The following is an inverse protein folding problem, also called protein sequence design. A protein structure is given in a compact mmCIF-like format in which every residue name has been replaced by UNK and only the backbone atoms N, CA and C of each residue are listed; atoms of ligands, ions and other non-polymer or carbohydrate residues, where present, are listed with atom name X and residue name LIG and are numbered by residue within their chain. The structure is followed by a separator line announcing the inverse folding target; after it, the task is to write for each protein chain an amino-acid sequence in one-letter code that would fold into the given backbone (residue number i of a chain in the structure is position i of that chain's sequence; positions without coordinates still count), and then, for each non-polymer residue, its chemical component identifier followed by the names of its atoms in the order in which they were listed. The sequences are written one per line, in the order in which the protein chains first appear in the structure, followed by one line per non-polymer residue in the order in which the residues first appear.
data_IF_265915551525
#
_entry.id   IF_265915551525
#
_cell.length_a   1.000
_cell.length_b   1.000
_cell.length_c   1.000
_cell.angle_alpha   90.00
_cell.angle_beta   90.00
_cell.angle_gamma   90.00
#
_symmetry.space_group_name_H-M   'P 1'
#
loop_
_entity.id
_entity.type
_entity.pdbx_description
1 polymer ?
#
# COMPACT_ATOMS: atom_id res chain seq x y z
N UNK A 1 19.10 -5.46 -21.50
CA UNK A 1 18.20 -6.01 -20.76
C UNK A 1 18.59 -5.89 -19.27
N UNK A 2 17.41 -6.17 -18.34
CA UNK A 2 18.77 -6.03 -16.71
C UNK A 2 17.33 -7.01 -16.21
N UNK A 3 17.76 -7.44 -15.10
CA UNK A 3 16.90 -8.03 -14.06
C UNK A 3 16.60 -7.49 -12.55
N UNK A 4 15.83 -7.06 -12.27
CA UNK A 4 15.28 -6.70 -10.71
C UNK A 4 14.39 -7.66 -10.33
N UNK A 5 15.15 -8.23 -9.07
CA UNK A 5 14.91 -8.97 -8.11
C UNK A 5 14.25 -8.23 -6.81
N UNK A 6 13.33 -8.83 -6.16
CA UNK A 6 12.97 -8.37 -4.75
C UNK A 6 12.93 -9.96 -3.98
N UNK A 7 13.31 -10.32 -2.70
CA UNK A 7 13.18 -11.68 -2.13
C UNK A 7 13.20 -11.62 -0.82
N UNK A 8 12.01 -11.89 0.00
CA UNK A 8 12.12 -11.90 1.31
C UNK A 8 11.68 -13.53 2.32
N UNK A 9 12.54 -13.48 3.56
CA UNK A 9 12.59 -14.65 3.76
C UNK A 9 12.62 -14.11 5.70
N UNK A 10 10.93 -13.56 5.74
CA UNK A 10 11.05 -13.06 7.29
C UNK A 10 10.24 -13.98 7.93
N UNK A 11 9.45 -15.26 7.60
CA UNK A 11 9.10 -15.94 9.02
C UNK A 11 9.79 -16.22 9.74
N UNK A 12 10.01 -16.70 10.74
CA UNK A 12 10.99 -17.24 12.22
C UNK A 12 9.46 -18.11 13.09
N UNK A 13 10.31 -19.19 13.82
CA UNK A 13 9.55 -19.36 14.61
C UNK A 13 9.68 -18.72 16.04
N UNK A 14 11.07 -18.07 15.68
CA UNK A 14 11.42 -16.72 16.68
C UNK A 14 10.48 -15.73 16.67
N UNK A 15 9.95 -15.30 17.59
CA UNK A 15 8.91 -14.51 17.69
C UNK A 15 9.84 -12.96 17.97
N UNK A 16 9.81 -13.05 19.05
CA UNK A 16 10.83 -11.95 19.57
C UNK A 16 11.79 -11.50 18.33
N UNK A 17 13.14 -12.70 17.86
CA UNK A 17 13.74 -12.19 16.58
C UNK A 17 12.77 -11.39 16.11
N UNK A 18 11.47 -12.00 15.10
CA UNK A 18 11.05 -11.42 13.79
C UNK A 18 10.29 -10.55 13.85
N UNK A 19 9.75 -10.01 15.40
CA UNK A 19 9.36 -8.70 15.62
C UNK A 19 10.33 -7.41 15.74
N UNK A 20 11.78 -8.17 16.73
CA UNK A 20 13.02 -7.20 16.25
C UNK A 20 13.49 -6.41 15.13
N UNK A 21 12.76 -7.54 14.06
CA UNK A 21 13.42 -6.86 12.32
C UNK A 21 13.06 -5.74 12.09
N UNK A 22 12.01 -5.22 12.48
CA UNK A 22 11.14 -4.28 12.20
C UNK A 22 11.57 -2.62 12.81
N UNK A 23 12.48 -2.83 13.55
CA UNK A 23 13.16 -1.98 14.50
C UNK A 23 14.25 -1.20 13.53
N UNK A 24 14.74 -2.26 13.00
CA UNK A 24 15.52 -1.23 11.62
C UNK A 24 15.14 -0.51 10.26
N UNK A 25 13.67 0.05 10.57
CA UNK A 25 13.02 0.20 9.77
C UNK A 25 12.85 1.95 9.97
N UNK A 26 13.41 2.41 10.99
CA UNK A 26 13.60 4.04 11.68
C UNK A 26 14.65 4.12 12.68
N UNK A 27 14.62 5.15 12.30
CA UNK A 27 15.98 5.81 13.75
C UNK A 27 15.79 5.18 15.16
N UNK A 28 16.41 4.06 14.88
CA UNK A 28 16.41 3.86 16.64
C UNK A 28 17.34 4.36 17.44
N UNK A 29 18.28 5.85 17.08
CA UNK A 29 18.66 6.70 17.89
C UNK A 29 17.76 8.21 18.69
N UNK A 30 16.40 7.91 17.80
CA UNK A 30 15.16 8.45 18.37
C UNK A 30 14.22 8.20 18.70
N UNK A 31 14.47 6.40 19.05
CA UNK A 31 13.14 6.26 19.33
C UNK A 31 11.98 6.60 19.76
N UNK A 32 12.29 7.41 20.89
CA UNK A 32 11.72 7.67 22.50
C UNK A 32 10.86 8.91 21.51
N UNK A 33 11.47 9.93 20.67
CA UNK A 33 10.90 11.24 20.39
C UNK A 33 10.07 10.79 19.49
N UNK A 34 10.28 10.22 18.32
CA UNK A 34 9.45 9.07 17.06
C UNK A 34 8.18 8.80 18.04
N UNK A 35 8.08 8.04 18.67
CA UNK A 35 7.39 7.55 19.75
C UNK A 35 6.64 8.76 20.39
N UNK A 36 6.64 9.59 21.12
CA UNK A 36 6.10 10.76 21.51
C UNK A 36 5.00 11.33 20.87
N UNK A 37 6.28 11.97 19.25
CA UNK A 37 5.23 12.26 18.09
C UNK A 37 4.53 11.53 17.66
N UNK A 38 4.52 10.45 17.75
CA UNK A 38 3.39 9.14 17.30
C UNK A 38 1.64 9.40 17.91
N UNK A 39 2.29 9.07 19.34
CA UNK A 39 1.59 9.36 20.88
C UNK A 39 0.69 10.83 20.72
N UNK A 40 0.85 11.48 20.40
CA UNK A 40 0.33 13.51 19.90
C UNK A 40 -0.38 13.10 18.91
N UNK A 41 0.22 12.47 17.96
CA UNK A 41 -0.63 12.42 16.55
C UNK A 41 -1.93 11.99 16.33
N UNK A 42 -2.11 10.77 17.82
CA UNK A 42 -3.45 10.05 17.91
C UNK A 42 -4.05 10.61 18.92
N UNK A 43 -3.64 11.75 19.54
CA UNK A 43 -4.69 12.37 20.98
C UNK A 43 -5.79 13.46 20.45
N UNK A 44 -6.65 12.90 21.20
CA UNK A 44 -8.31 13.47 21.06
C UNK A 44 -9.10 11.97 20.44
N UNK A 45 -8.23 11.08 20.19
CA UNK A 45 -9.49 10.19 19.57
C UNK A 45 -8.78 9.05 20.44
N UNK A 46 -9.55 8.59 21.70
CA UNK A 46 -9.43 7.70 22.95
C UNK A 46 -9.72 6.20 22.02
N UNK A 47 -8.65 5.80 22.37
CA UNK A 47 -9.32 3.92 21.81
C UNK A 47 -9.78 3.31 23.01
N UNK A 48 -11.31 2.87 22.85
CA UNK A 48 -12.02 2.17 23.36
C UNK A 48 -11.66 0.76 23.71
N UNK A 49 -12.12 0.50 25.64
CA UNK A 49 -11.35 -0.29 26.14
C UNK A 49 -11.71 -2.05 25.80
N UNK A 50 -9.97 -2.33 25.46
CA UNK A 50 -10.22 -3.91 24.93
C UNK A 50 -10.10 -4.23 23.22
N UNK A 51 -9.77 -2.62 22.72
CA UNK A 51 -9.11 -2.90 21.43
C UNK A 51 -7.68 -2.57 20.92
N UNK A 52 -6.53 -3.46 22.33
CA UNK A 52 -5.42 -3.12 21.98
C UNK A 52 -5.19 -4.84 22.20
N UNK A 53 -4.50 -5.24 21.40
CA UNK A 53 -3.97 -7.40 21.66
C UNK A 53 -3.35 -7.21 23.05
N UNK A 54 -3.78 -7.88 23.91
CA UNK A 54 -2.38 -8.73 24.34
C UNK A 54 -1.26 -9.13 24.24
N UNK A 55 -1.04 -9.60 22.76
CA UNK A 55 -0.46 -10.13 21.81
C UNK A 55 0.83 -9.09 21.58
N UNK A 56 1.73 -9.79 21.35
CA UNK A 56 2.91 -8.83 21.00
C UNK A 56 2.67 -9.01 19.19
N UNK A 57 2.95 -7.62 18.91
CA UNK A 57 2.81 -7.09 17.19
C UNK A 57 3.31 -6.57 17.06
N UNK A 58 3.84 -6.09 15.72
CA UNK A 58 4.77 -5.23 14.85
C UNK A 58 4.75 -3.36 15.31
N UNK A 59 5.66 -2.92 15.87
CA UNK A 59 5.85 -1.36 16.16
C UNK A 59 4.95 -0.93 15.14
N UNK A 60 4.97 -1.32 13.85
CA UNK A 60 4.67 -0.47 12.75
C UNK A 60 2.76 -0.24 12.56
N UNK A 61 2.21 -1.24 13.22
CA UNK A 61 1.22 -1.20 13.62
C UNK A 61 0.28 -0.05 14.80
N UNK A 62 1.39 0.17 15.73
CA UNK A 62 0.92 1.84 16.41
C UNK A 62 1.87 2.86 15.17
N UNK A 63 2.60 2.66 14.31
CA UNK A 63 2.42 4.03 14.01
C UNK A 63 1.15 4.00 13.10
N UNK A 64 0.35 3.14 12.41
CA UNK A 64 -0.56 3.40 11.45
C UNK A 64 -1.85 3.28 12.11
N UNK A 65 -2.10 2.90 12.93
CA UNK A 65 -3.12 3.39 13.96
C UNK A 65 -2.99 4.61 15.10
N UNK A 66 -1.78 5.85 14.69
CA UNK A 66 -1.60 6.74 14.87
C UNK A 66 -2.05 7.37 14.09
N UNK A 67 -1.87 7.24 12.78
CA UNK A 67 -2.17 8.01 11.76
C UNK A 67 -3.44 7.89 11.15
N UNK A 68 -4.20 6.47 11.70
CA UNK A 68 -5.57 6.79 11.52
C UNK A 68 -6.42 7.54 12.64
N UNK A 69 -6.29 7.67 13.82
CA UNK A 69 -6.03 8.39 14.04
C UNK A 69 -5.85 10.39 13.99
N UNK A 70 -5.14 10.03 13.43
CA UNK A 70 -4.76 11.69 12.90
C UNK A 70 -6.19 12.13 12.16
N UNK A 71 -5.94 10.99 10.65
CA UNK A 71 -6.88 10.93 10.08
C UNK A 71 -8.59 11.28 10.08
N UNK A 72 -8.94 10.28 11.38
CA UNK A 72 -10.30 10.07 11.64
C UNK A 72 -10.72 11.51 12.33
N UNK A 73 -9.49 12.14 13.81
CA UNK A 73 -9.50 13.63 13.95
C UNK A 73 -9.80 15.09 12.96
N UNK A 74 -9.14 14.47 12.13
CA UNK A 74 -8.69 15.70 11.17
C UNK A 74 -10.04 15.66 9.71
N UNK A 75 -10.52 14.74 9.36
CA UNK A 75 -11.57 14.60 8.01
C UNK A 75 -12.76 13.52 8.80
N UNK A 76 -12.77 13.18 9.72
CA UNK A 76 -14.05 12.55 10.15
C UNK A 76 -13.85 11.05 9.57
N UNK A 77 -12.90 10.73 9.35
CA UNK A 77 -12.37 8.81 8.96
C UNK A 77 -13.17 7.94 9.69
N UNK A 78 -13.95 7.09 9.41
CA UNK A 78 -14.38 6.09 10.71
C UNK A 78 -14.40 4.86 10.47
N UNK A 79 -13.75 3.73 11.41
CA UNK A 79 -13.17 2.60 11.51
C UNK A 79 -13.88 1.74 10.63
N UNK A 80 -15.27 1.79 9.94
CA UNK A 80 -16.23 1.35 8.86
C UNK A 80 -15.32 1.56 8.22
N UNK A 81 -15.30 2.56 7.72
CA UNK A 81 -14.36 2.92 6.33
C UNK A 81 -13.02 2.70 6.24
N UNK A 82 -12.63 2.35 7.22
CA UNK A 82 -11.00 1.55 7.56
C UNK A 82 -11.20 -0.14 7.31
N UNK A 83 -12.02 -0.68 7.78
CA UNK A 83 -12.51 -2.02 7.72
C UNK A 83 -13.58 -2.27 6.11
N UNK A 84 -13.57 -1.24 5.32
CA UNK A 84 -14.71 -1.51 3.85
C UNK A 84 -12.87 -1.76 3.22
N UNK A 85 -11.93 -1.03 3.08
CA UNK A 85 -10.45 -1.20 2.86
C UNK A 85 -10.14 -2.91 2.91
N UNK A 86 -10.06 -3.38 4.01
CA UNK A 86 -9.99 -4.31 4.52
C UNK A 86 -10.98 -5.41 3.58
N UNK A 87 -11.97 -5.46 3.90
CA UNK A 87 -13.02 -6.09 3.26
C UNK A 87 -13.54 -6.09 1.41
N UNK A 88 -12.54 -5.25 0.96
CA UNK A 88 -12.59 -5.44 -0.32
C UNK A 88 -11.03 -6.18 -1.03
N UNK A 89 -10.21 -5.72 -0.35
CA UNK A 89 -8.65 -6.74 -0.52
C UNK A 89 -9.05 -7.57 -0.37
N UNK A 90 -9.73 -8.23 1.06
CA UNK A 90 -9.57 -10.14 1.08
C UNK A 90 -10.55 -10.50 0.15
N UNK A 91 -11.66 -9.38 -0.24
CA UNK A 91 -12.53 -10.07 -1.52
C UNK A 91 -11.69 -10.16 -3.19
N UNK A 92 -10.91 -9.17 -3.27
CA UNK A 92 -9.40 -9.06 -4.12
C UNK A 92 -9.38 -10.48 -4.40
N UNK A 93 -8.30 -10.93 -2.93
CA UNK A 93 -7.27 -11.81 -3.18
C UNK A 93 -8.31 -12.83 -3.31
N UNK A 94 -9.25 -13.30 -3.32
CA UNK A 94 -10.32 -14.77 -3.41
C UNK A 94 -9.56 -15.18 -4.62
N UNK A 95 -9.51 -15.00 -5.84
CA UNK A 95 -9.39 -15.34 -7.21
C UNK A 95 -7.56 -15.19 -7.68
N UNK A 96 -6.75 -14.89 -6.37
CA UNK A 96 -5.40 -14.53 -6.74
C UNK A 96 -4.80 -15.25 -5.94
N UNK A 97 -4.61 -16.68 -7.25
CA UNK A 97 -3.50 -17.77 -7.06
C UNK A 97 -2.79 -17.61 -5.85
N UNK A 98 -1.95 -16.29 -6.08
CA UNK A 98 -0.55 -15.97 -5.75
C UNK A 98 -0.63 -15.59 -4.05
N UNK A 99 -2.42 -15.22 -3.72
CA UNK A 99 -2.64 -14.72 -2.04
C UNK A 99 -2.20 -15.57 -1.15
N UNK A 100 -1.65 -15.13 -0.28
CA UNK A 100 -1.47 -15.71 1.25
C UNK A 100 -2.95 -16.06 1.93
N UNK A 101 -3.44 -15.11 1.32
CA UNK A 101 -5.18 -15.40 2.28
C UNK A 101 -6.08 -15.24 1.08
N UNK A 102 -7.11 -16.09 1.25
CA UNK A 102 -8.05 -16.34 0.33
C UNK A 102 -9.61 -16.42 0.23
N UNK A 103 -9.94 -15.68 1.45
CA UNK A 103 -11.01 -15.63 2.48
C UNK A 103 -11.38 -14.57 2.45
N UNK A 104 -13.03 -14.15 1.64
CA UNK A 104 -13.47 -13.13 1.95
C UNK A 104 -13.93 -12.81 3.06
N UNK A 105 -13.95 -11.48 3.67
CA UNK A 105 -14.79 -10.54 4.97
C UNK A 105 -15.83 -9.27 4.51
N UNK A 106 -17.13 -9.47 5.53
CA UNK A 106 -17.80 -8.89 5.17
C UNK A 106 -17.04 -7.45 6.20
N UNK A 107 -17.72 -6.63 6.05
CA UNK A 107 -17.32 -5.17 6.91
C UNK A 107 -17.23 -5.75 8.33
N UNK A 108 -18.50 -5.96 8.50
CA UNK A 108 -19.02 -6.37 9.89
C UNK A 108 -17.58 -7.56 10.76
N UNK A 109 -17.36 -8.56 9.25
CA UNK A 109 -16.96 -9.49 9.98
C UNK A 109 -15.06 -8.76 10.49
N UNK A 110 -15.00 -7.81 9.76
CA UNK A 110 -13.43 -7.11 10.14
C UNK A 110 -13.55 -6.39 11.25
N UNK A 111 -14.66 -5.30 11.63
CA UNK A 111 -14.76 -5.11 12.90
C UNK A 111 -14.60 -5.71 13.97
N UNK A 112 -16.01 -6.78 13.76
CA UNK A 112 -15.53 -7.55 14.76
C UNK A 112 -14.12 -8.81 15.37
N UNK A 113 -13.59 -8.93 14.57
CA UNK A 113 -11.68 -9.37 14.16
C UNK A 113 -11.43 -8.83 15.27
N UNK A 114 -9.78 -9.99 15.76
CA UNK A 114 -9.74 -9.76 17.01
C UNK A 114 -8.60 -8.39 17.04
N UNK A 115 -8.75 -7.63 18.06
CA UNK A 115 -8.26 -5.89 17.94
C UNK A 115 -6.17 -6.36 17.96
N UNK A 116 -5.82 -5.35 16.83
CA UNK A 116 -4.74 -5.45 17.14
C UNK A 116 -4.19 -3.89 17.82
N UNK A 117 -4.59 -2.57 17.27
CA UNK A 117 -4.19 -1.06 18.63
C UNK A 117 -5.41 -0.52 17.50
N UNK A 118 -5.85 0.59 18.48
CA UNK A 118 -7.09 0.92 17.58
C UNK A 118 -6.64 1.89 16.63
N UNK A 119 -7.73 1.88 15.79
CA UNK A 119 -8.49 1.55 15.20
C UNK A 119 -8.78 -0.03 14.34
N UNK A 120 -7.36 -0.88 14.41
CA UNK A 120 -6.64 -1.73 13.61
C UNK A 120 -7.32 -2.89 14.34
N UNK A 121 -8.08 -3.77 13.39
CA UNK A 121 -7.92 -5.45 13.43
C UNK A 121 -7.36 -5.95 12.65
N UNK A 122 -7.27 -7.58 12.72
CA UNK A 122 -6.31 -8.06 12.58
C UNK A 122 -6.45 -8.45 11.19
N UNK A 123 -7.73 -8.45 10.02
CA UNK A 123 -7.90 -8.28 8.92
C UNK A 123 -7.53 -7.11 8.10
N UNK A 124 -7.66 -6.14 8.93
CA UNK A 124 -6.81 -4.39 8.29
C UNK A 124 -5.33 -4.48 8.60
N UNK A 125 -4.33 -5.48 8.62
CA UNK A 125 -3.03 -5.77 8.69
C UNK A 125 -2.59 -6.64 8.19
N UNK A 126 -1.32 -6.69 7.18
CA UNK A 126 -0.63 -7.56 6.44
C UNK A 126 -0.20 -8.48 7.34
N UNK A 127 -0.18 -9.50 6.81
CA UNK A 127 0.37 -10.91 6.85
C UNK A 127 2.53 -10.46 7.11
N UNK A 128 2.66 -11.34 8.44
CA UNK A 128 4.27 -11.73 8.09
C UNK A 128 4.36 -12.59 6.83
N UNK A 129 5.04 -12.48 6.20
CA UNK A 129 5.25 -13.30 4.40
C UNK A 129 6.35 -13.53 4.13
N UNK A 130 7.04 -14.54 3.20
CA UNK A 130 7.92 -14.73 2.76
C UNK A 130 7.89 -14.88 1.03
N UNK A 131 8.42 -14.44 0.01
CA UNK A 131 8.12 -14.48 -0.71
C UNK A 131 9.26 -13.83 -2.20
N UNK A 132 9.25 -13.83 -3.37
CA UNK A 132 9.87 -13.31 -4.11
C UNK A 132 9.39 -12.79 -5.17
N UNK A 133 9.47 -11.46 -6.05
CA UNK A 133 9.37 -10.96 -7.19
C UNK A 133 10.21 -10.58 -8.23
N UNK A 134 9.86 -10.88 -9.52
CA UNK A 134 11.03 -10.03 -10.20
C UNK A 134 10.53 -9.67 -11.52
N UNK A 135 11.42 -8.86 -11.84
CA UNK A 135 10.81 -7.93 -13.46
C UNK A 135 12.01 -8.03 -14.55
N UNK A 136 11.50 -8.05 -15.17
CA UNK A 136 12.50 -7.99 -16.75
C UNK A 136 12.50 -6.98 -17.55
N UNK A 137 13.21 -5.77 -17.56
CA UNK A 137 13.33 -4.36 -18.06
C UNK A 137 14.48 -4.29 -19.44
N UNK A 138 14.22 -3.62 -20.25
CA UNK A 138 14.80 -3.19 -21.49
C UNK A 138 15.11 -2.31 -21.89
N UNK A 139 15.43 -1.98 -22.86
CA UNK A 139 15.03 -0.42 -23.61
C UNK A 139 14.88 -1.35 -25.06
N UNK A 140 14.19 -0.19 -25.42
CA UNK A 140 13.88 -0.40 -26.99
C UNK A 140 14.68 -1.07 -28.14
N UNK A 141 15.81 -0.75 -28.58
CA UNK A 141 16.94 -1.01 -28.75
C UNK A 141 17.83 -2.35 -28.07
N UNK A 142 17.25 -2.95 -27.08
CA UNK A 142 18.00 -3.76 -25.86
C UNK A 142 16.93 -4.94 -27.01
N UNK A 143 15.61 -4.99 -27.04
CA UNK A 143 14.34 -5.95 -27.43
C UNK A 143 14.78 -5.91 -28.66
N UNK A 144 14.97 -4.58 -29.73
CA UNK A 144 15.48 -4.74 -31.13
C UNK A 144 16.84 -5.72 -31.16
N UNK A 145 17.75 -5.85 -30.79
CA UNK A 145 19.15 -6.87 -30.63
C UNK A 145 18.36 -7.86 -30.20
N UNK A 146 17.91 -8.12 -29.76
CA UNK A 146 17.71 -9.88 -28.65
C UNK A 146 16.54 -10.40 -29.88
N UNK A 147 15.53 -9.36 -30.69
CA UNK A 147 14.66 -10.17 -31.50
C UNK A 147 13.32 -10.88 -31.01
N UNK A 148 13.53 -10.02 -29.64
CA UNK A 148 12.16 -9.79 -28.81
C UNK A 148 11.19 -9.42 -29.08
N UNK A 149 9.58 -10.10 -29.14
CA UNK A 149 8.94 -9.23 -29.51
C UNK A 149 8.17 -8.43 -28.62
N UNK A 150 7.71 -7.20 -29.37
CA UNK A 150 7.50 -5.69 -28.49
C UNK A 150 6.45 -5.76 -27.68
N UNK A 151 4.82 -7.11 -28.85
CA UNK A 151 3.75 -6.69 -28.70
C UNK A 151 3.34 -6.75 -26.89
N UNK A 152 4.27 -7.54 -25.64
CA UNK A 152 3.32 -7.54 -24.54
C UNK A 152 4.58 -6.57 -23.63
N UNK A 153 5.12 -5.86 -24.43
CA UNK A 153 5.92 -4.99 -23.20
C UNK A 153 4.91 -3.60 -22.60
N UNK A 154 5.19 -3.46 -21.41
CA UNK A 154 4.39 -2.52 -20.59
C UNK A 154 5.71 -1.67 -21.12
N UNK A 155 5.49 0.01 -21.10
CA UNK A 155 6.29 1.06 -20.71
C UNK A 155 6.15 1.36 -18.93
N UNK A 156 7.87 1.56 -18.75
CA UNK A 156 7.87 2.79 -17.57
C UNK A 156 7.85 4.33 -18.26
N UNK A 157 6.52 4.58 -18.21
CA UNK A 157 6.46 5.93 -18.57
C UNK A 157 6.92 6.96 -17.20
N UNK A 158 6.81 7.04 -16.25
CA UNK A 158 7.60 7.19 -15.03
C UNK A 158 8.12 5.86 -13.92
N UNK A 159 9.28 6.65 -13.30
CA UNK A 159 9.79 5.79 -11.82
C UNK A 159 9.93 7.14 -10.78
N UNK A 160 9.96 7.54 -9.58
CA UNK A 160 10.37 8.30 -9.04
C UNK A 160 9.89 8.03 -7.35
N UNK A 161 11.56 8.55 -6.58
CA UNK A 161 11.62 8.19 -5.49
C UNK A 161 11.71 8.97 -4.99
N UNK A 162 10.90 9.22 -3.88
CA UNK A 162 11.09 10.59 -2.60
C UNK A 162 11.21 10.40 -1.52
N UNK A 163 12.41 10.88 -0.86
CA UNK A 163 12.98 10.89 0.54
C UNK A 163 11.93 11.70 1.56
N UNK A 164 11.69 10.54 2.81
CA UNK A 164 10.27 11.20 3.61
C UNK A 164 11.62 12.67 4.01
N UNK A 165 10.58 14.10 4.75
CA UNK A 165 11.15 15.13 5.12
C UNK A 165 10.23 15.24 6.92
N UNK A 166 10.99 16.12 7.35
CA UNK A 166 10.46 16.65 8.94
C UNK A 166 9.35 17.84 8.42
N UNK A 167 8.04 17.25 7.70
CA UNK A 167 6.99 17.76 7.51
C UNK A 167 5.94 18.12 8.99
N UNK A 168 5.26 19.28 8.71
CA UNK A 168 4.28 19.36 9.91
C UNK A 168 3.52 18.29 9.41
N UNK A 169 2.71 18.04 10.55
CA UNK A 169 1.81 17.37 10.76
C UNK A 169 0.18 17.10 10.13
N UNK A 170 -0.03 18.52 9.66
CA UNK A 170 -0.84 19.35 9.27
C UNK A 170 -0.73 19.25 7.58
N UNK A 171 0.42 19.42 7.24
CA UNK A 171 0.99 19.78 5.55
C UNK A 171 0.67 18.28 4.33
N UNK A 172 -0.51 17.87 5.17
CA UNK A 172 -0.65 16.49 4.28
C UNK A 172 -0.31 16.56 2.54
N UNK A 173 0.06 17.91 2.10
CA UNK A 173 0.19 18.21 0.39
C UNK A 173 1.59 17.97 0.35
N UNK A 174 2.48 17.95 1.66
CA UNK A 174 4.15 17.92 1.77
C UNK A 174 4.43 16.23 1.97
N UNK A 175 3.33 15.48 1.72
CA UNK A 175 3.49 13.95 1.90
C UNK A 175 5.08 13.65 1.09
N UNK A 176 5.77 12.61 1.28
CA UNK A 176 6.93 12.33 0.27
C UNK A 176 6.43 11.20 -0.99
N UNK A 177 5.25 10.48 -0.64
CA UNK A 177 4.12 9.90 -1.84
C UNK A 177 3.75 11.35 -2.75
N UNK A 178 2.78 12.23 -2.04
CA UNK A 178 2.32 13.22 -2.56
C UNK A 178 3.31 14.15 -3.63
N UNK A 179 4.26 14.33 -3.06
CA UNK A 179 5.70 14.86 -4.15
C UNK A 179 6.11 14.00 -4.98
N UNK A 180 6.36 12.64 -4.79
CA UNK A 180 6.79 11.78 -5.45
C UNK A 180 5.99 11.49 -6.91
N UNK A 181 3.91 11.69 -6.78
CA UNK A 181 3.30 11.25 -7.88
C UNK A 181 3.00 12.40 -8.41
N UNK A 182 3.23 13.53 -7.82
CA UNK A 182 2.84 14.98 -8.43
C UNK A 182 4.15 14.86 -9.60
N UNK A 183 5.44 14.51 -9.13
CA UNK A 183 6.53 14.23 -9.99
C UNK A 183 6.64 13.33 -11.16
N UNK A 184 5.78 12.19 -10.67
CA UNK A 184 5.88 11.00 -11.45
C UNK A 184 4.86 11.07 -12.39
N UNK A 185 3.52 12.01 -12.62
CA UNK A 185 2.60 12.56 -13.28
C UNK A 185 3.18 13.65 -14.55
N UNK A 186 3.98 14.61 -14.02
CA UNK A 186 4.55 15.70 -14.58
C UNK A 186 5.67 14.76 -16.01
N UNK A 187 6.38 13.83 -15.49
CA UNK A 187 7.41 12.85 -16.14
C UNK A 187 6.55 12.26 -16.74
N UNK A 188 5.22 11.50 -16.58
CA UNK A 188 4.57 10.84 -17.32
C UNK A 188 4.30 11.48 -18.78
N UNK A 189 3.44 12.71 -18.23
CA UNK A 189 2.41 13.41 -19.08
C UNK A 189 0.91 13.20 -18.79
N UNK A 190 0.40 12.48 -17.83
CA UNK A 190 -0.49 11.88 -17.39
C UNK A 190 -0.95 12.53 -16.02
N UNK A 191 -2.06 12.43 -15.70
CA UNK A 191 -2.90 13.00 -14.73
C UNK A 191 -3.61 11.74 -13.69
N UNK A 192 -3.98 12.12 -12.80
CA UNK A 192 -4.69 10.89 -11.83
C UNK A 192 -6.09 10.66 -12.39
N UNK A 193 -6.39 11.21 -13.13
CA UNK A 193 -8.09 10.73 -13.69
C UNK A 193 -7.58 10.04 -14.65
N UNK A 194 -6.50 9.84 -15.58
CA UNK A 194 -6.17 8.86 -16.67
C UNK A 194 -5.59 7.68 -16.15
N UNK A 195 -5.52 7.49 -14.32
CA UNK A 195 -4.83 5.75 -13.78
C UNK A 195 -6.27 4.82 -14.38
N UNK A 196 -6.00 3.68 -14.58
CA UNK A 196 -7.01 2.68 -14.66
C UNK A 196 -6.69 1.89 -13.74
N UNK A 197 -5.99 1.73 -13.09
CA UNK A 197 -5.58 0.84 -11.95
C UNK A 197 -4.56 1.00 -11.21
N UNK A 198 -4.65 0.83 -9.44
CA UNK A 198 -3.91 1.40 -8.61
C UNK A 198 -3.02 0.30 -7.63
N UNK A 199 -2.24 -0.24 -7.40
CA UNK A 199 -1.37 -1.12 -6.11
C UNK A 199 -0.71 -0.25 -5.85
N UNK A 200 -1.21 0.06 -4.29
CA UNK A 200 -0.43 0.99 -3.61
C UNK A 200 -0.33 0.01 -1.69
N UNK A 201 1.02 0.56 -1.17
CA UNK A 201 1.47 -0.21 -0.17
C UNK A 201 0.30 0.08 1.08
N UNK A 202 -0.37 -0.71 1.49
CA UNK A 202 -1.52 -1.05 2.00
C UNK A 202 -1.02 -2.01 3.50
N UNK A 203 -0.22 -1.55 3.61
CA UNK A 203 0.35 -2.61 5.10
C UNK A 203 -0.96 -2.72 6.19
N UNK A 204 -1.47 -1.71 6.54
CA UNK A 204 -2.40 -1.53 7.05
C UNK A 204 -3.74 -1.25 6.10
N UNK A 205 -5.05 -1.10 6.08
CA UNK A 205 -6.39 -0.64 5.48
C UNK A 205 -6.27 0.67 5.52
N UNK A 206 -5.78 1.23 6.47
CA UNK A 206 -5.52 2.98 6.86
C UNK A 206 -4.24 3.17 5.90
N UNK A 207 -2.93 2.18 5.74
CA UNK A 207 -2.37 2.49 4.29
C UNK A 207 -2.54 3.09 3.07
N UNK A 208 -3.80 2.19 2.35
CA UNK A 208 -4.67 2.61 1.33
C UNK A 208 -5.22 3.77 1.31
N UNK A 209 -5.99 4.33 2.55
CA UNK A 209 -6.83 5.15 2.73
C UNK A 209 -6.00 6.59 2.51
N UNK A 210 -4.42 6.97 2.93
CA UNK A 210 -3.45 7.67 2.69
C UNK A 210 -2.66 7.98 1.75
N UNK A 211 -2.85 6.58 0.61
CA UNK A 211 -2.21 6.38 -0.35
C UNK A 211 -3.05 7.22 -1.85
N UNK A 212 -3.79 6.49 -1.68
CA UNK A 212 -4.77 7.10 -2.69
C UNK A 212 -5.35 8.73 -2.81
N UNK A 213 -4.94 8.61 -1.45
CA UNK A 213 -5.47 10.39 -1.64
C UNK A 213 -4.24 10.86 -1.89
N UNK A 214 -2.63 10.63 -1.33
CA UNK A 214 -1.80 10.93 -1.85
C UNK A 214 -1.23 11.22 -3.63
N UNK A 215 -1.60 10.00 -4.13
CA UNK A 215 -1.86 10.08 -5.50
C UNK A 215 -2.43 10.71 -5.84
N UNK A 216 -3.99 11.44 -5.63
CA UNK A 216 -4.67 12.14 -6.35
C UNK A 216 -6.04 11.06 -5.99
N UNK A 217 -5.85 9.98 -6.31
CA UNK A 217 -6.96 9.09 -7.29
C UNK A 217 -8.56 9.64 -6.37
N UNK A 218 -8.13 10.46 -5.09
CA UNK A 218 -9.53 11.17 -4.39
C UNK A 218 -9.03 12.26 -3.63
N UNK A 219 -10.15 13.40 -3.50
CA UNK A 219 -9.89 14.33 -2.61
C UNK A 219 -9.19 14.01 -1.28
N UNK A 220 -8.21 15.05 -0.91
CA UNK A 220 -8.07 14.44 1.00
C UNK A 220 -9.14 14.38 1.71
N UNK A 221 -8.91 13.38 2.61
CA UNK A 221 -9.85 13.11 3.75
C UNK A 221 -11.20 12.46 2.99
N UNK A 222 -11.54 12.31 1.77
CA UNK A 222 -12.29 11.21 0.67
C UNK A 222 -11.51 9.69 0.72
N UNK A 223 -10.95 9.39 0.90
CA UNK A 223 -10.47 7.89 1.00
C UNK A 223 -10.83 7.30 1.86
N UNK A 224 -11.28 7.38 2.40
CA UNK A 224 -12.54 6.43 3.52
C UNK A 224 -13.59 6.32 3.02
N UNK A 225 -14.63 7.33 2.49
CA UNK A 225 -15.94 7.28 2.09
C UNK A 225 -15.74 7.00 0.71
N UNK A 226 -14.79 7.11 -0.26
CA UNK A 226 -14.49 6.46 -1.72
C UNK A 226 -14.84 4.79 -1.63
N UNK A 227 -13.98 4.03 -0.52
CA UNK A 227 -13.39 2.95 -0.41
C UNK A 227 -15.22 2.53 0.12
N UNK A 228 -15.72 3.24 1.12
CA UNK A 228 -16.52 2.46 1.91
C UNK A 228 -18.04 2.31 0.74
N UNK A 229 -17.89 3.25 -0.18
CA UNK A 229 -19.04 3.88 -1.70
C UNK A 229 -18.55 2.18 -2.84
N UNK A 230 -17.02 1.57 -2.64
CA UNK A 230 -16.95 0.83 -3.55
C UNK A 230 -16.08 1.32 -4.59
N UNK A 231 -15.88 2.71 -4.69
CA UNK A 231 -15.30 3.44 -6.01
C UNK A 231 -14.27 2.52 -6.43
N UNK A 232 -13.33 2.09 -5.19
CA UNK A 232 -11.87 1.35 -5.09
C UNK A 232 -11.84 -0.20 -5.92
N UNK A 233 -12.74 -0.87 -5.86
CA UNK A 233 -13.62 -2.31 -6.30
C UNK A 233 -13.36 -2.20 -7.46
N UNK A 234 -12.64 -4.03 -8.08
CA UNK A 234 -12.87 -4.04 -9.04
C UNK A 234 -13.97 -3.73 -9.85
N UNK A 235 -14.55 -3.06 -11.36
CA UNK A 235 -15.50 -2.21 -11.47
C UNK A 235 -15.83 -0.96 -11.12
N UNK A 236 -15.25 -0.75 -10.01
CA UNK A 236 -15.17 0.62 -9.46
C UNK A 236 -14.76 1.53 -10.57
N UNK A 237 -14.66 3.35 -9.84
CA UNK A 237 -14.09 4.34 -10.69
C UNK A 237 -12.81 4.01 -10.64
N UNK A 238 -11.84 3.72 -9.82
CA UNK A 238 -10.52 3.38 -9.85
C UNK A 238 -10.36 2.38 -8.84
N UNK A 239 -9.86 0.81 -9.63
CA UNK A 239 -9.36 -0.05 -8.91
C UNK A 239 -8.11 0.13 -8.48
N UNK A 240 -8.29 -0.30 -6.84
CA UNK A 240 -7.04 -0.16 -5.92
C UNK A 240 -6.76 -1.47 -5.63
N UNK A 241 -5.90 -1.97 -5.50
CA UNK A 241 -5.07 -3.40 -4.89
C UNK A 241 -5.75 -4.51 -5.63
N UNK A 242 -5.88 -4.64 -6.81
CA UNK A 242 -6.96 -5.88 -7.49
C UNK A 242 -6.45 -6.81 -7.10
N UNK A 243 -4.63 -7.23 -6.41
CA UNK A 243 -4.18 -8.04 -6.37
C UNK A 243 -4.62 -8.68 -4.85
N UNK A 244 -5.12 -7.77 -4.27
CA UNK A 244 -5.89 -8.43 -2.90
C UNK A 244 -4.67 -7.52 -1.74
N UNK A 245 -4.06 -6.55 -2.42
CA UNK A 245 -2.98 -5.98 -1.72
C UNK A 245 -2.13 -6.94 -0.42
N UNK A 246 -1.31 -5.81 0.42
CA UNK A 246 -0.47 -6.33 1.10
C UNK A 246 -0.77 -7.16 2.58
N UNK A 247 -2.14 -6.41 2.49
CA UNK A 247 -3.60 -7.15 3.75
C UNK A 247 -3.91 -8.16 3.55
N UNK A 248 -4.10 -9.27 2.37
CA UNK A 248 -4.52 -10.27 1.65
C UNK A 248 -3.61 -11.05 1.11
N UNK A 249 -2.92 -10.53 -0.18
CA UNK A 249 -1.84 -10.99 -0.82
C UNK A 249 -0.71 -11.38 0.05
N UNK A 250 -0.35 -10.66 0.52
CA UNK A 250 0.97 -10.77 1.43
C UNK A 250 1.29 -9.81 1.56
N UNK A 251 2.47 -9.61 2.28
CA UNK A 251 3.69 -8.20 2.31
C UNK A 251 5.28 -9.41 2.55
N UNK A 252 6.02 -9.69 1.30
CA UNK A 252 7.43 -9.89 1.72
C UNK A 252 8.32 -8.97 1.14
N UNK A 253 8.14 -8.15 2.35
CA UNK A 253 8.62 -7.07 2.33
C UNK A 253 9.40 -6.29 1.03
N UNK A 254 10.72 -7.23 0.97
CA UNK A 254 12.13 -6.88 -0.25
C UNK A 254 11.10 -7.33 -1.82
N UNK A 255 10.27 -8.19 -1.93
CA UNK A 255 9.73 -8.14 -3.01
C UNK A 255 8.13 -7.30 -3.35
N UNK A 256 7.49 -6.90 -2.40
CA UNK A 256 6.13 -5.66 -2.44
C UNK A 256 6.11 -5.13 -3.99
N UNK A 257 7.37 -4.42 -3.63
CA UNK A 257 7.30 -3.59 -4.73
C UNK A 257 7.21 -4.03 -6.32
N UNK A 258 8.02 -4.63 -6.24
CA UNK A 258 8.18 -6.00 -8.04
C UNK A 258 6.80 -6.67 -7.89
N UNK A 259 5.72 -6.75 -6.36
CA UNK A 259 5.18 -7.92 -7.29
C UNK A 259 4.02 -7.23 -7.07
N UNK A 260 3.54 -5.45 -7.18
CA UNK A 260 2.57 -4.42 -7.47
C UNK A 260 2.79 -4.26 -8.59
N UNK A 261 4.34 -4.50 -9.26
CA UNK A 261 4.51 -4.18 -11.04
C UNK A 261 3.80 -5.56 -11.68
N UNK A 262 4.48 -6.19 -11.20
CA UNK A 262 3.71 -7.31 -11.75
C UNK A 262 2.60 -7.98 -11.66
N UNK A 263 1.55 -7.41 -10.67
CA UNK A 263 -0.23 -7.18 -10.76
C UNK A 263 -0.32 -6.34 -12.21
N UNK A 264 0.16 -5.38 -11.73
CA UNK A 264 -0.04 -4.17 -13.20
C UNK A 264 0.39 -4.26 -14.31
N UNK A 265 1.36 -4.91 -14.40
CA UNK A 265 1.63 -5.53 -15.83
C UNK A 265 0.96 -6.32 -16.47
N UNK A 266 0.21 -7.60 -15.37
CA UNK A 266 -0.79 -8.69 -15.51
C UNK A 266 -2.03 -7.54 -16.29
N UNK A 267 -2.02 -6.67 -15.26
CA UNK A 267 -3.59 -5.82 -15.72
C UNK A 267 -3.80 -5.60 -16.97
N UNK A 268 -2.31 -4.46 -17.31
CA UNK A 268 -2.19 -3.66 -18.22
C UNK A 268 -2.28 -5.11 -19.79
N UNK A 269 -1.57 -6.22 -19.68
CA UNK A 269 -1.34 -7.31 -20.82
C UNK A 269 -3.06 -7.62 -20.47
N UNK A 270 -4.00 -7.43 -20.12
CA UNK A 270 -4.98 -8.31 -20.17
C UNK A 270 -5.28 -9.62 -19.81
N UNK A 271 -4.52 -10.36 -18.95
CA UNK A 271 -3.62 -11.50 -18.17
C UNK A 271 -3.96 -12.01 -16.57
N UNK A 272 -4.85 -10.81 -16.11
CA UNK A 272 -5.56 -11.02 -14.47
C UNK A 272 -6.20 -11.76 -14.48
N UNK A 273 -6.88 -12.67 -15.11
CA UNK A 273 -8.36 -13.77 -15.66
C UNK A 273 -9.54 -12.68 -14.49
N UNK A 274 -9.68 -13.54 -13.52
CA UNK A 274 -11.11 -12.89 -12.66
C UNK A 274 -10.90 -11.75 -12.22
N UNK A 275 -9.65 -11.26 -12.33
CA UNK A 275 -9.46 -9.64 -11.37
C UNK A 275 -9.45 -8.83 -12.82
N UNK A 276 -9.36 -9.03 -13.64
CA UNK A 276 -8.94 -8.17 -14.59
C UNK A 276 -10.07 -7.14 -14.81
N UNK A 277 -8.93 -5.63 -14.84
CA UNK A 277 -10.31 -4.16 -14.78
C UNK A 277 -9.52 -4.20 -16.45
N UNK A 278 -11.05 -3.95 -16.70
CA UNK A 278 -12.04 -3.72 -18.08
C UNK A 278 -11.29 -2.45 -18.58
N UNK A 279 -10.52 -2.74 -19.71
CA UNK A 279 -10.01 -1.43 -20.15
C UNK A 279 -8.65 -1.00 -19.87
N UNK A 280 -8.07 -1.64 -18.56
CA UNK A 280 -7.09 -0.86 -18.05
C UNK A 280 -6.42 -0.23 -19.39
N UNK A 281 -5.39 0.74 -19.43
CA UNK A 281 -4.10 1.24 -19.91
C UNK A 281 -3.05 1.91 -19.25
N UNK A 282 -2.99 2.82 -18.40
CA UNK A 282 -2.29 3.64 -17.52
C UNK A 282 -2.85 2.97 -15.78
N UNK A 283 -1.58 2.03 -15.19
CA UNK A 283 -1.53 2.12 -14.13
C UNK A 283 -0.04 2.59 -13.30
N UNK A 284 -0.74 2.85 -11.61
CA UNK A 284 0.60 3.30 -10.61
C UNK A 284 0.59 2.03 -10.16
N UNK A 285 1.91 1.90 -9.27
CA UNK A 285 2.22 1.38 -8.38
C UNK A 285 2.65 2.29 -7.28
N UNK A 286 2.73 2.49 -5.90
CA UNK A 286 3.08 3.22 -4.86
C UNK A 286 3.28 2.51 -3.91
N UNK A 287 4.99 2.61 -3.76
CA UNK A 287 5.84 1.92 -2.50
C UNK A 287 6.16 2.93 -1.72
N UNK A 288 6.04 2.50 -0.34
CA UNK A 288 6.78 3.13 0.99
C UNK A 288 7.68 2.42 1.64
N UNK A 289 8.41 3.07 2.36
CA UNK A 289 8.99 2.04 3.61
C UNK A 289 9.98 3.07 4.67
N UNK A 290 10.23 2.09 5.32
CA UNK A 290 10.69 3.11 6.83
C UNK A 290 10.08 3.97 7.34
N UNK A 291 10.08 4.59 8.39
CA UNK A 291 9.76 5.85 8.68
C UNK A 291 10.74 6.66 9.21
N UNK A 292 10.16 8.04 8.86
CA UNK A 292 11.75 9.28 9.06
C UNK A 292 10.04 10.24 9.82
N UNK A 293 10.38 10.55 11.22
CA UNK A 293 9.07 11.51 11.43
C UNK A 293 8.11 11.14 11.26
N UNK A 294 6.94 11.21 10.87
CA UNK A 294 5.53 11.07 11.17
C UNK A 294 5.33 10.74 9.67
N UNK A 295 5.91 10.35 8.47
CA UNK A 295 5.91 9.77 7.18
C UNK A 295 6.56 8.90 6.69
N UNK A 296 6.55 7.93 5.54
CA UNK A 296 7.73 7.13 5.23
C UNK A 296 9.09 7.67 5.14
N UNK A 297 9.98 6.67 4.94
CA UNK A 297 11.58 7.27 5.25
C UNK A 297 11.85 7.51 3.77
N UNK A 298 10.73 6.34 2.77
CA UNK A 298 10.97 6.57 1.50
C UNK A 298 10.08 6.66 0.26
N UNK A 299 9.47 6.76 -0.68
CA UNK A 299 8.51 6.64 -1.34
C UNK A 299 8.58 6.44 -3.03
N UNK A 300 8.32 5.66 -3.38
CA UNK A 300 8.54 4.79 -4.87
C UNK A 300 7.28 5.09 -5.39
N UNK A 301 7.20 5.59 -6.39
CA UNK A 301 5.66 5.94 -7.39
C UNK A 301 5.88 5.89 -8.86
N UNK A 302 5.92 4.66 -9.55
CA UNK A 302 5.84 3.94 -11.08
C UNK A 302 4.82 3.94 -11.68
N UNK A 303 4.63 5.08 -12.78
CA UNK A 303 3.47 5.18 -13.98
C UNK A 303 4.35 3.75 -15.14
N UNK A 304 2.67 2.96 -15.10
CA UNK A 304 3.03 2.25 -16.55
C UNK A 304 1.55 2.19 -17.34
N UNK A 305 2.20 2.13 -18.72
CA UNK A 305 1.11 2.11 -19.50
C UNK A 305 1.40 1.24 -20.79
N UNK A 306 0.26 1.09 -21.45
CA UNK A 306 0.36 0.11 -22.76
C UNK A 306 0.66 0.34 -24.05
#
# INVERSE_FOLDING_TARGET
IALAVGTEKMYSRDRELLLSVFDSAWDVSDKDQISQRLMELGEGVEPPPGTTSDKPYSVFMDVYAAFSRLHMKTFGTTQRQIAAVAAKNHQHSVENPLSQYRVPYSIDEVLNAPPITYPLTLPMCSPISDGSSAAVLATASGLKRHGIDRSRAIRVLASVVQTGSDRDSTAFEKHCTARAAKRAYEKAGVGPADISAAEVHDATAMGEIIQIENLGLCALGEGGPVSERGETTIGGRVPVNPSGGLESKGHPVSATGLAQVYELVAQLRNEAGPRQVDGARLAIAENGGGLQGIEEAVACVTILGK
#
